data_IF_296060328705
#
_entry.id   IF_296060328705
#
_cell.length_a   1.000
_cell.length_b   1.000
_cell.length_c   1.000
_cell.angle_alpha   90.00
_cell.angle_beta   90.00
_cell.angle_gamma   90.00
#
_symmetry.space_group_name_H-M   'P 1'
#
loop_
_entity.id
_entity.type
_entity.pdbx_description
1 polymer ?
#
# COMPACT_ATOMS: atom_id res chain seq x y z
N UNK A 1 -13.87 1.94 -8.13
CA UNK A 1 -15.22 2.57 -7.50
C UNK A 1 -16.07 3.53 -7.83
N UNK A 2 -15.85 4.26 -8.69
CA UNK A 2 -16.48 5.19 -9.47
C UNK A 2 -17.63 4.39 -10.41
N UNK A 3 -17.16 3.22 -11.45
CA UNK A 3 -17.87 2.39 -12.41
C UNK A 3 -18.96 1.91 -11.64
N UNK A 4 -18.53 1.12 -10.03
CA UNK A 4 -19.32 0.65 -9.52
C UNK A 4 -20.44 1.26 -8.95
N UNK A 5 -19.62 2.28 -8.55
CA UNK A 5 -21.36 3.47 -8.14
C UNK A 5 -22.47 3.64 -8.80
N UNK A 6 -21.99 3.74 -9.91
CA UNK A 6 -22.49 4.11 -11.54
C UNK A 6 -23.57 2.63 -11.71
N UNK A 7 -23.06 1.73 -11.87
CA UNK A 7 -23.85 0.66 -11.73
C UNK A 7 -24.83 0.37 -10.86
N UNK A 8 -24.36 0.23 -9.81
CA UNK A 8 -24.92 0.23 -8.64
C UNK A 8 -26.34 1.51 -8.44
N UNK A 9 -26.17 2.75 -9.10
CA UNK A 9 -27.30 4.01 -9.40
C UNK A 9 -27.91 3.30 -10.92
N UNK A 10 -27.40 2.73 -11.66
CA UNK A 10 -28.28 2.09 -12.79
C UNK A 10 -29.11 1.03 -12.59
N UNK A 11 -29.10 -0.12 -11.43
CA UNK A 11 -29.83 -0.99 -10.44
C UNK A 11 -30.63 -0.67 -10.02
N UNK A 12 -30.58 0.19 -9.21
CA UNK A 12 -31.44 1.51 -8.61
C UNK A 12 -32.29 1.82 -8.96
N UNK A 13 -32.39 2.25 -10.29
CA UNK A 13 -33.18 3.00 -11.73
C UNK A 13 -33.81 1.67 -11.94
N UNK A 14 -33.26 0.46 -12.06
CA UNK A 14 -34.20 -0.71 -12.93
C UNK A 14 -35.09 -1.23 -11.72
N UNK A 15 -34.53 -1.33 -10.51
CA UNK A 15 -35.34 -1.77 -9.73
C UNK A 15 -36.83 -0.56 -9.51
N UNK A 16 -36.36 0.91 -9.37
CA UNK A 16 -37.22 1.39 -9.18
C UNK A 16 -38.82 1.29 -10.77
N UNK A 17 -37.73 1.33 -11.61
CA UNK A 17 -38.64 0.97 -12.57
C UNK A 17 -39.23 -0.46 -12.85
N UNK A 18 -39.09 -1.40 -12.02
CA UNK A 18 -39.63 -2.68 -11.65
C UNK A 18 -41.09 -2.31 -10.88
N UNK A 19 -40.64 -2.08 -9.63
CA UNK A 19 -41.23 -1.53 -8.66
C UNK A 19 -42.75 -0.52 -9.50
N UNK A 20 -42.31 -0.15 -10.09
CA UNK A 20 -42.86 1.09 -10.76
C UNK A 20 -44.12 0.79 -11.95
N UNK A 21 -43.44 -0.82 -12.45
CA UNK A 21 -44.66 -1.84 -13.34
C UNK A 21 -45.55 -2.27 -12.82
N UNK A 22 -45.56 -2.51 -11.31
CA UNK A 22 -46.43 -3.08 -10.57
C UNK A 22 -47.55 -2.43 -10.25
N UNK A 23 -47.90 -1.15 -10.32
CA UNK A 23 -48.91 -0.31 -10.17
C UNK A 23 -49.34 0.11 -11.41
N UNK A 24 -50.77 0.49 -11.64
CA UNK A 24 -51.42 1.42 -12.92
C UNK A 24 -50.18 2.72 -13.25
N UNK A 25 -50.12 2.87 -14.86
CA UNK A 25 -49.83 3.89 -15.52
C UNK A 25 -50.19 3.90 -16.75
N UNK A 26 -49.85 4.78 -16.98
CA UNK A 26 -50.26 5.54 -19.02
C UNK A 26 -49.16 4.52 -19.80
N UNK A 27 -49.46 4.53 -21.40
CA UNK A 27 -49.14 3.04 -21.83
C UNK A 27 -47.57 3.67 -22.32
N UNK A 28 -47.44 4.98 -22.57
CA UNK A 28 -46.07 5.52 -22.53
C UNK A 28 -44.99 5.87 -21.59
N UNK A 29 -45.50 6.00 -20.41
CA UNK A 29 -44.52 5.47 -19.03
C UNK A 29 -44.31 3.70 -19.20
N UNK A 30 -45.04 3.00 -18.96
CA UNK A 30 -45.01 1.47 -18.79
C UNK A 30 -44.26 0.77 -19.98
N UNK A 31 -44.24 1.93 -21.29
CA UNK A 31 -42.88 1.12 -22.25
C UNK A 31 -41.74 1.26 -22.17
N UNK A 32 -41.79 2.45 -21.50
CA UNK A 32 -39.98 2.96 -21.28
C UNK A 32 -39.62 2.28 -19.62
N UNK A 33 -40.61 2.15 -18.95
CA UNK A 33 -39.99 1.33 -17.54
C UNK A 33 -39.85 -0.13 -18.11
N UNK A 34 -40.70 -0.63 -18.94
CA UNK A 34 -40.67 -2.40 -19.63
C UNK A 34 -38.97 -2.16 -19.87
N UNK A 35 -38.83 -1.43 -21.26
CA UNK A 35 -37.25 -1.76 -21.74
C UNK A 35 -36.19 -1.33 -20.68
N UNK A 36 -36.30 -0.58 -19.32
CA UNK A 36 -35.35 -0.67 -18.51
C UNK A 36 -35.41 -1.81 -18.11
N UNK A 37 -36.28 -2.69 -17.76
CA UNK A 37 -36.54 -3.55 -16.84
C UNK A 37 -35.93 -4.66 -17.96
N UNK A 38 -36.54 -4.79 -19.00
CA UNK A 38 -36.15 -5.99 -20.01
C UNK A 38 -33.96 -6.41 -20.05
N UNK A 39 -33.82 -5.02 -20.44
CA UNK A 39 -32.72 -5.10 -20.65
C UNK A 39 -31.59 -5.80 -18.87
N UNK A 40 -32.34 -6.75 -18.08
CA UNK A 40 -31.50 -6.85 -16.82
C UNK A 40 -32.20 -8.53 -16.85
N UNK A 41 -31.15 -9.15 -17.34
CA UNK A 41 -30.97 -10.80 -17.40
C UNK A 41 -31.26 -11.73 -16.35
N UNK A 42 -30.69 -10.47 -15.04
CA UNK A 42 -30.05 -11.16 -14.03
C UNK A 42 -30.89 -10.67 -12.75
N UNK A 43 -32.06 -11.01 -11.66
CA UNK A 43 -32.42 -9.89 -11.06
C UNK A 43 -31.65 -9.26 -10.11
N UNK A 44 -32.25 -8.02 -10.13
CA UNK A 44 -31.56 -6.76 -9.85
C UNK A 44 -31.16 -6.66 -7.74
N UNK A 45 -31.88 -7.58 -7.60
CA UNK A 45 -31.39 -7.19 -6.40
C UNK A 45 -30.31 -8.24 -5.76
N UNK A 46 -30.56 -8.81 -6.20
CA UNK A 46 -28.90 -10.08 -6.28
C UNK A 46 -28.02 -9.29 -6.97
N UNK A 47 -28.11 -8.53 -8.08
CA UNK A 47 -26.94 -7.71 -8.34
C UNK A 47 -26.70 -6.34 -7.53
N UNK A 48 -27.61 -6.48 -6.77
CA UNK A 48 -27.22 -5.03 -6.26
C UNK A 48 -26.70 -5.49 -4.66
N UNK A 49 -26.82 -6.55 -3.96
CA UNK A 49 -26.48 -7.50 -2.99
C UNK A 49 -24.98 -7.91 -3.40
N UNK A 50 -24.54 -8.29 -4.30
CA UNK A 50 -23.13 -8.75 -5.28
C UNK A 50 -22.49 -7.69 -4.99
N UNK A 51 -22.93 -6.65 -5.43
CA UNK A 51 -22.01 -5.51 -5.43
C UNK A 51 -21.54 -4.34 -4.48
N UNK A 52 -22.54 -4.39 -3.62
CA UNK A 52 -22.51 -4.20 -2.10
C UNK A 52 -21.21 -4.32 -1.36
N UNK A 53 -22.02 -5.94 -1.20
CA UNK A 53 -20.65 -6.66 -0.77
C UNK A 53 -19.35 -6.53 -1.43
N UNK A 54 -19.29 -6.71 -2.39
CA UNK A 54 -17.83 -6.11 -2.90
C UNK A 54 -17.32 -5.57 -2.30
N UNK A 55 -17.78 -4.23 -2.76
CA UNK A 55 -17.68 -3.05 -1.47
C UNK A 55 -17.40 -2.69 -1.07
N UNK A 56 -17.91 -3.59 -0.26
CA UNK A 56 -17.55 -3.62 1.50
C UNK A 56 -16.05 -4.02 1.76
N UNK A 57 -16.12 -5.47 1.12
CA UNK A 57 -14.54 -6.22 1.19
C UNK A 57 -13.61 -5.36 0.59
N UNK A 58 -13.63 -4.40 -0.42
CA UNK A 58 -12.60 -3.65 -0.73
C UNK A 58 -12.16 -2.27 0.15
N UNK A 59 -13.10 -1.90 0.30
CA UNK A 59 -13.19 -1.10 2.06
C UNK A 59 -12.18 -1.79 3.31
N UNK A 60 -12.76 -3.14 3.56
CA UNK A 60 -11.92 -3.38 4.32
C UNK A 60 -10.49 -3.59 3.92
N UNK A 61 -10.40 -4.30 2.90
CA UNK A 61 -8.88 -4.72 2.20
C UNK A 61 -7.93 -3.50 2.24
N UNK A 62 -8.85 -2.10 1.98
CA UNK A 62 -8.27 -0.37 1.50
C UNK A 62 -7.37 -0.70 3.64
N UNK A 63 -8.34 -0.68 4.32
CA UNK A 63 -8.15 -0.44 5.52
C UNK A 63 -6.95 -1.64 6.17
N UNK A 64 -6.97 -2.77 5.88
CA UNK A 64 -5.73 -3.58 6.52
C UNK A 64 -4.84 -3.27 5.32
N UNK A 65 -4.85 -3.12 4.15
CA UNK A 65 -3.29 -2.72 3.23
C UNK A 65 -2.30 -1.11 3.88
N UNK A 66 -3.29 -0.12 4.15
CA UNK A 66 -2.91 0.99 4.49
C UNK A 66 -2.26 0.99 5.95
N UNK A 67 -2.96 0.07 7.33
CA UNK A 67 -2.21 -0.45 8.36
C UNK A 67 -1.10 -0.97 7.96
N UNK A 68 -1.16 -2.29 7.22
CA UNK A 68 0.18 -2.94 6.65
C UNK A 68 1.38 -2.27 6.23
N UNK A 69 0.91 -1.03 5.50
CA UNK A 69 1.97 -0.45 4.54
C UNK A 69 2.74 0.69 5.99
N UNK A 70 1.94 1.46 6.77
CA UNK A 70 2.52 1.94 7.96
C UNK A 70 2.80 0.89 8.80
N UNK A 71 2.83 0.16 9.38
CA UNK A 71 3.74 -1.12 10.31
C UNK A 71 4.93 -1.31 9.22
N UNK A 72 5.08 -1.49 8.45
CA UNK A 72 5.88 -2.10 7.24
C UNK A 72 6.99 -0.95 7.23
N UNK A 73 6.58 0.57 6.34
CA UNK A 73 7.32 1.82 6.68
C UNK A 73 8.03 2.00 8.13
N UNK A 74 7.30 1.77 9.34
CA UNK A 74 8.01 1.88 10.62
C UNK A 74 9.34 1.06 11.13
N UNK A 75 8.76 -0.38 10.48
CA UNK A 75 9.93 -1.00 10.59
C UNK A 75 11.08 -0.55 9.74
N UNK A 76 11.14 -0.30 8.59
CA UNK A 76 11.83 0.43 7.51
C UNK A 76 13.13 1.19 8.21
N UNK A 77 12.24 2.35 8.47
CA UNK A 77 12.98 3.79 9.55
C UNK A 77 13.86 3.33 10.46
N UNK A 78 13.14 1.98 11.50
CA UNK A 78 13.96 1.68 12.30
C UNK A 78 15.04 0.74 12.13
N UNK A 79 15.08 0.15 11.24
CA UNK A 79 16.24 -0.89 10.42
C UNK A 79 17.46 0.35 9.80
N UNK A 80 16.92 1.58 9.34
CA UNK A 80 17.56 2.29 8.71
C UNK A 80 18.13 3.30 9.44
N UNK A 81 17.58 3.33 11.15
CA UNK A 81 18.59 4.01 11.75
C UNK A 81 19.39 2.68 12.53
N UNK A 82 19.05 1.68 12.92
CA UNK A 82 20.25 0.47 13.20
C UNK A 82 20.77 0.08 12.15
N UNK A 83 20.80 0.51 10.96
CA UNK A 83 22.28 0.06 9.68
C UNK A 83 23.07 1.72 10.18
N UNK A 84 22.80 3.06 10.03
CA UNK A 84 22.99 3.90 10.52
C UNK A 84 24.34 4.04 11.69
N UNK A 85 23.59 3.41 12.85
CA UNK A 85 24.12 3.46 14.39
C UNK A 85 25.72 2.34 14.06
N UNK A 86 24.80 1.19 12.96
CA UNK A 86 26.13 0.04 12.72
C UNK A 86 27.03 0.31 11.79
N UNK A 87 27.45 1.56 11.15
CA UNK A 87 27.96 1.81 10.39
C UNK A 87 29.13 2.34 10.63
N UNK A 88 29.71 1.78 11.93
CA UNK A 88 31.00 2.19 12.34
C UNK A 88 32.20 2.40 11.35
N UNK A 89 32.53 3.71 11.00
CA UNK A 89 33.43 3.99 9.89
C UNK A 89 34.74 4.30 10.94
N UNK A 90 35.17 3.38 10.91
CA UNK A 90 36.74 3.59 11.88
C UNK A 90 37.77 4.44 11.68
N UNK A 91 37.45 5.01 10.60
CA UNK A 91 38.74 6.07 9.63
C UNK A 91 38.00 7.20 10.16
N UNK A 92 36.80 7.47 10.10
CA UNK A 92 36.42 8.91 10.37
C UNK A 92 36.94 10.00 11.57
N UNK A 93 37.44 9.57 12.75
CA UNK A 93 38.00 9.86 13.98
C UNK A 93 39.07 10.47 13.92
N UNK A 94 39.81 10.03 12.93
CA UNK A 94 41.50 10.39 13.01
C UNK A 94 41.08 11.62 11.97
N UNK A 95 40.58 12.57 13.19
CA UNK A 95 41.14 14.06 12.80
C UNK A 95 42.69 14.44 13.49
N UNK A 96 43.70 13.77 12.17
CA UNK A 96 44.89 14.12 12.65
C UNK A 96 45.09 15.49 12.99
N UNK A 97 45.28 15.19 14.18
CA UNK A 97 45.92 17.17 14.96
C UNK A 97 47.21 16.82 14.40
N UNK A 98 46.98 17.73 13.42
CA UNK A 98 48.17 18.33 12.81
C UNK A 98 48.62 19.45 14.03
N UNK A 99 49.08 19.05 14.94
CA UNK A 99 49.79 19.92 15.79
C UNK A 99 50.56 19.25 16.95
N UNK A 100 51.53 18.81 17.36
CA UNK A 100 52.95 19.03 18.42
C UNK A 100 52.58 17.50 19.40
N UNK A 101 53.10 17.47 20.78
CA UNK A 101 54.73 17.36 21.07
C UNK A 101 54.85 16.15 21.90
N UNK A 102 55.86 15.54 21.58
CA UNK A 102 56.99 14.85 22.41
C UNK A 102 57.30 13.27 22.10
N UNK A 103 57.85 13.09 21.84
CA UNK A 103 58.51 11.40 21.81
C UNK A 103 58.31 10.61 23.06
N UNK A 104 58.03 9.50 23.11
CA UNK A 104 59.50 8.58 23.05
C UNK A 104 59.54 7.53 22.50
N UNK A 105 61.12 7.28 22.12
CA UNK A 105 61.89 6.35 21.68
C UNK A 105 61.33 5.34 21.30
N UNK A 106 61.13 4.62 20.12
CA UNK A 106 60.73 3.22 19.64
C UNK A 106 62.02 2.80 19.30
N UNK A 107 61.88 1.48 20.39
CA UNK A 107 63.53 0.91 20.25
C UNK A 107 63.24 -0.42 18.67
N UNK A 108 63.62 -0.28 18.14
CA UNK A 108 63.79 -0.40 16.28
C UNK A 108 64.55 -2.06 17.02
N UNK A 109 63.49 -3.19 16.74
CA UNK A 109 63.78 -4.66 16.92
C UNK A 109 64.57 -4.95 15.28
N UNK A 110 65.98 -5.14 15.91
CA UNK A 110 66.71 -5.98 14.10
C UNK A 110 66.57 -7.13 13.68
N UNK A 111 66.31 -7.22 12.58
CA UNK A 111 66.27 -8.48 12.34
C UNK A 111 67.59 -9.08 11.93
N UNK A 112 67.31 -10.26 12.61
CA UNK A 112 69.31 -10.88 12.32
C UNK A 112 69.16 -11.86 11.05
N UNK A 113 69.73 -11.47 10.50
CA UNK A 113 70.30 -12.05 8.94
C UNK A 113 71.19 -13.61 9.06
N UNK A 114 70.42 -14.65 8.80
CA UNK A 114 71.42 -15.64 8.68
C UNK A 114 72.92 -15.69 7.93
N UNK A 115 73.61 -16.00 8.22
CA UNK A 115 74.69 -16.48 7.00
C UNK A 115 75.73 -17.66 7.07
N UNK A 116 74.85 -18.46 6.61
CA UNK A 116 76.27 -19.52 6.49
C UNK A 116 77.66 -19.85 6.20
N UNK A 117 78.33 -20.22 6.86
CA UNK A 117 79.94 -20.22 6.62
C UNK A 117 80.21 -21.73 7.16
#
# INVERSE_FOLDING_TARGET
MKAVAFELSNLRRVRQASVALNVWQPEVVRGRQKEIVEQCAVPVDLRINALEMELKLCKQHLIVHEKNYRDEKRRLEVAKEQLSLMRYHPLQNVSVDERRVGEPSAKRKKLKTHISG
#
